data_IF_554254719789
#
_entry.id   IF_554254719789
#
_cell.length_a   1.000
_cell.length_b   1.000
_cell.length_c   1.000
_cell.angle_alpha   90.00
_cell.angle_beta   90.00
_cell.angle_gamma   90.00
#
_symmetry.space_group_name_H-M   'P 1'
#
loop_
_entity.id
_entity.type
_entity.pdbx_description
1 polymer ?
#
# COMPACT_ATOMS: atom_id res chain seq x y z
N UNK A 1 -51.82 -10.65 4.32
CA UNK A 1 -50.62 -11.98 3.65
C UNK A 1 -50.19 -10.90 2.49
N UNK A 2 -50.90 -10.27 1.68
CA UNK A 2 -50.24 -9.47 0.51
C UNK A 2 -49.30 -7.81 1.38
N UNK A 3 -49.78 -7.54 2.29
CA UNK A 3 -49.46 -6.34 3.02
C UNK A 3 -48.49 -6.77 3.93
N UNK A 4 -48.33 -8.22 4.51
CA UNK A 4 -47.50 -8.95 5.38
C UNK A 4 -45.76 -8.96 4.74
N UNK A 5 -45.99 -9.74 3.01
CA UNK A 5 -45.03 -10.01 2.62
C UNK A 5 -44.28 -8.83 2.25
N UNK A 6 -44.95 -7.87 2.30
CA UNK A 6 -44.50 -6.15 1.48
C UNK A 6 -43.32 -5.68 2.67
N UNK A 7 -44.21 -5.91 3.64
CA UNK A 7 -43.63 -5.46 5.11
C UNK A 7 -42.48 -6.00 6.01
N UNK A 8 -42.62 -7.44 5.76
CA UNK A 8 -41.31 -8.46 5.87
C UNK A 8 -40.21 -8.04 4.74
N UNK A 9 -40.58 -7.86 3.14
CA UNK A 9 -39.43 -7.55 2.61
C UNK A 9 -39.19 -6.57 2.23
N UNK A 10 -39.71 -5.64 2.46
CA UNK A 10 -38.83 -4.02 3.10
C UNK A 10 -37.69 -4.23 4.18
N UNK A 11 -38.34 -5.07 5.53
CA UNK A 11 -37.34 -5.13 6.34
C UNK A 11 -36.23 -5.52 6.53
N UNK A 12 -36.71 -7.24 5.48
CA UNK A 12 -35.17 -8.03 5.41
C UNK A 12 -34.67 -7.05 3.92
N UNK A 13 -35.03 -6.27 3.19
CA UNK A 13 -34.07 -5.08 2.44
C UNK A 13 -33.47 -3.92 3.26
N UNK A 14 -34.24 -3.69 3.92
CA UNK A 14 -33.46 -2.57 4.75
C UNK A 14 -32.32 -3.24 5.57
N UNK A 15 -32.61 -4.37 6.31
CA UNK A 15 -31.39 -5.15 7.53
C UNK A 15 -30.06 -5.43 6.06
N UNK A 16 -30.55 -5.90 5.31
CA UNK A 16 -29.41 -6.76 3.82
C UNK A 16 -29.44 -4.88 3.61
N UNK A 17 -29.61 -4.22 3.55
CA UNK A 17 -28.21 -2.64 2.91
C UNK A 17 -27.53 -2.41 4.35
N UNK A 18 -28.40 -2.05 5.59
CA UNK A 18 -27.58 -1.90 6.92
C UNK A 18 -26.19 -2.66 6.53
N UNK A 19 -26.32 -3.79 6.61
CA UNK A 19 -25.12 -4.91 6.36
C UNK A 19 -24.31 -4.44 5.89
N UNK A 20 -24.69 -4.19 4.26
CA UNK A 20 -23.63 -4.00 3.27
C UNK A 20 -22.88 -2.58 3.40
N UNK A 21 -23.48 -1.69 4.06
CA UNK A 21 -22.99 -0.27 4.37
C UNK A 21 -22.16 -0.84 4.95
N UNK A 22 -22.02 -1.54 6.46
CA UNK A 22 -21.39 -1.49 7.36
C UNK A 22 -20.32 -2.32 7.00
N UNK A 23 -20.72 -3.49 6.07
CA UNK A 23 -18.97 -4.18 5.94
C UNK A 23 -18.28 -3.30 5.08
N UNK A 24 -18.72 -2.60 3.69
CA UNK A 24 -17.98 -1.18 3.47
C UNK A 24 -17.22 -0.87 3.70
N UNK A 25 -17.94 -0.06 4.75
CA UNK A 25 -16.91 1.06 6.00
C UNK A 25 -15.98 0.78 6.76
N UNK A 26 -16.08 -0.84 7.21
CA UNK A 26 -15.70 -1.32 7.72
C UNK A 26 -14.47 -2.02 6.80
N UNK A 27 -14.25 -2.16 5.78
CA UNK A 27 -13.52 -2.52 5.17
C UNK A 27 -12.58 -1.28 4.72
N UNK A 28 -13.39 -0.11 4.34
CA UNK A 28 -12.31 1.16 4.32
C UNK A 28 -11.66 1.71 5.37
N UNK A 29 -12.38 1.62 6.82
CA UNK A 29 -11.56 2.69 8.04
C UNK A 29 -10.39 1.24 8.44
N UNK A 30 -10.44 0.01 7.67
CA UNK A 30 -9.60 -0.93 8.43
C UNK A 30 -8.64 -1.49 7.04
N UNK A 31 -8.38 -1.10 6.17
CA UNK A 31 -8.25 -1.38 4.97
C UNK A 31 -7.01 -1.75 5.22
N UNK A 32 -5.95 -0.90 5.89
CA UNK A 32 -4.67 -0.87 6.05
C UNK A 32 -4.34 -2.13 7.15
N UNK A 33 -5.04 -2.44 8.01
CA UNK A 33 -5.14 -3.57 8.57
C UNK A 33 -5.02 -4.84 7.72
N UNK A 34 -6.40 -5.01 7.02
CA UNK A 34 -6.53 -6.20 6.57
C UNK A 34 -5.28 -6.46 4.86
N UNK A 35 -4.84 -4.86 4.71
CA UNK A 35 -3.81 -5.26 3.78
C UNK A 35 -2.49 -5.59 4.22
N UNK A 36 -2.44 -5.99 5.40
CA UNK A 36 -0.97 -6.51 5.98
C UNK A 36 -1.12 -7.01 6.66
N UNK A 37 -2.65 -7.72 6.93
CA UNK A 37 -2.36 -9.24 7.83
C UNK A 37 -3.39 -10.62 6.84
N UNK A 38 -3.42 -10.45 5.64
CA UNK A 38 -3.79 -11.35 4.67
C UNK A 38 -2.73 -12.53 4.43
N UNK A 39 -3.33 -13.61 4.06
CA UNK A 39 -2.11 -14.92 4.22
C UNK A 39 -1.87 -15.14 2.86
N UNK A 40 -2.24 -14.46 1.51
CA UNK A 40 -1.42 -14.61 0.24
C UNK A 40 -0.02 -13.44 0.01
N UNK A 41 0.26 -12.84 0.92
CA UNK A 41 1.10 -12.14 0.86
C UNK A 41 2.69 -12.61 1.07
N UNK A 42 2.92 -13.96 1.77
CA UNK A 42 3.69 -14.94 2.39
C UNK A 42 4.77 -15.57 1.14
N UNK A 43 3.40 -15.77 -0.45
CA UNK A 43 4.42 -16.66 -1.19
C UNK A 43 4.90 -16.05 -2.69
N UNK A 44 3.92 -14.79 -2.76
CA UNK A 44 4.50 -14.17 -4.12
C UNK A 44 4.56 -12.67 -3.83
N UNK A 45 5.17 -12.25 -3.11
CA UNK A 45 5.26 -10.67 -2.60
C UNK A 45 4.27 -9.70 -3.12
N UNK A 46 3.46 -10.25 -3.42
CA UNK A 46 1.85 -9.21 -3.60
C UNK A 46 2.11 -8.34 -1.94
N UNK A 47 2.17 -6.91 -2.54
CA UNK A 47 1.97 -5.67 -1.52
C UNK A 47 0.16 -5.09 -1.32
N UNK A 48 -0.71 -5.85 -1.14
CA UNK A 48 -1.65 -5.06 -1.11
C UNK A 48 -2.01 -4.08 -0.49
N UNK A 49 -1.21 -3.44 0.46
CA UNK A 49 -0.92 -2.29 0.97
C UNK A 49 -0.51 -1.24 0.29
N UNK A 50 0.25 -2.05 -0.53
CA UNK A 50 0.97 -0.23 -1.68
C UNK A 50 0.02 -0.05 -2.96
N UNK A 51 -1.27 -1.18 -3.37
CA UNK A 51 -2.37 -0.93 -3.76
C UNK A 51 -3.28 0.05 -2.84
N UNK A 52 -3.44 -0.30 -1.75
CA UNK A 52 -4.17 0.85 -0.69
C UNK A 52 -3.85 2.04 -0.92
N UNK A 53 -2.41 1.83 -0.54
CA UNK A 53 -1.95 3.17 0.00
C UNK A 53 -2.12 4.39 -1.48
N UNK A 54 -2.09 3.56 -2.76
CA UNK A 54 -2.20 4.39 -3.98
C UNK A 54 -3.52 5.19 -4.01
N UNK A 55 -4.66 4.98 -3.22
CA UNK A 55 -6.20 4.93 -3.14
C UNK A 55 -6.92 5.54 -2.04
N UNK A 56 -5.77 5.42 -1.22
CA UNK A 56 -6.03 6.06 0.32
C UNK A 56 -5.04 6.50 0.68
N UNK A 57 -5.41 7.62 2.14
CA UNK A 57 -4.61 8.66 2.90
C UNK A 57 -4.06 7.21 4.37
N UNK A 58 -2.70 7.35 4.29
CA UNK A 58 -1.81 6.69 4.87
C UNK A 58 -1.58 7.60 6.23
N UNK A 59 -2.66 6.88 7.31
CA UNK A 59 -2.36 7.97 8.84
C UNK A 59 -1.11 7.71 9.15
N UNK A 60 -0.08 8.94 9.76
CA UNK A 60 1.19 9.29 9.86
C UNK A 60 1.38 7.97 11.06
N UNK A 61 0.65 7.69 11.93
CA UNK A 61 0.77 7.18 13.46
C UNK A 61 1.28 5.37 12.60
N UNK A 62 0.89 5.25 11.79
CA UNK A 62 0.96 3.59 11.13
C UNK A 62 2.24 3.41 10.62
N UNK A 63 2.80 4.77 10.39
CA UNK A 63 4.74 4.46 9.77
C UNK A 63 5.30 5.76 10.17
N UNK A 64 5.75 5.65 11.95
CA UNK A 64 6.28 6.75 12.84
C UNK A 64 7.72 7.06 12.03
N UNK A 65 8.24 5.70 11.53
CA UNK A 65 9.92 5.71 11.26
C UNK A 65 10.20 7.07 9.94
N UNK A 66 8.80 6.69 8.98
CA UNK A 66 9.30 7.27 7.96
C UNK A 66 8.49 8.67 7.34
N UNK A 67 8.75 9.46 6.60
CA UNK A 67 7.89 10.81 6.42
C UNK A 67 6.52 10.46 5.69
N UNK A 68 5.48 11.23 6.33
CA UNK A 68 4.32 11.03 5.63
C UNK A 68 4.08 12.60 4.64
N UNK A 69 3.51 12.25 3.38
CA UNK A 69 3.01 13.68 2.68
C UNK A 69 1.59 13.23 2.00
N UNK A 70 1.03 14.50 1.79
CA UNK A 70 -0.26 14.18 1.32
C UNK A 70 -0.19 14.78 0.03
N UNK A 71 -0.78 14.26 -0.96
CA UNK A 71 -0.97 15.22 -2.34
C UNK A 71 -2.28 15.60 -2.27
N UNK A 72 -2.86 16.50 -2.01
CA UNK A 72 -4.38 17.02 -1.74
C UNK A 72 -4.71 17.36 -3.52
N UNK A 73 -3.85 17.44 -4.80
CA UNK A 73 -4.06 17.90 -5.93
C UNK A 73 -4.60 16.53 -6.79
N UNK A 74 -4.61 14.94 -6.15
CA UNK A 74 -5.31 13.60 -6.27
C UNK A 74 -6.42 13.85 -5.59
N UNK A 75 -7.63 13.23 -6.61
CA UNK A 75 -8.73 13.25 -5.90
C UNK A 75 -9.08 12.20 -4.92
N UNK A 76 -8.10 11.68 -4.38
CA UNK A 76 -7.83 10.23 -3.10
C UNK A 76 -7.38 10.94 -1.87
N UNK A 77 -6.54 11.81 -2.03
CA UNK A 77 -5.46 12.72 -1.22
C UNK A 77 -4.73 11.31 -1.00
N UNK A 78 -3.78 10.75 -1.85
CA UNK A 78 -2.71 10.20 -1.79
C UNK A 78 -1.72 10.46 -1.30
N UNK A 79 -1.51 9.73 -0.21
CA UNK A 79 0.26 9.83 0.56
C UNK A 79 1.05 8.98 -0.03
N UNK A 80 1.88 10.08 0.41
CA UNK A 80 3.44 9.38 0.10
C UNK A 80 4.12 8.82 0.88
N UNK A 81 4.77 7.74 1.72
CA UNK A 81 5.77 7.63 2.55
C UNK A 81 7.26 7.36 1.84
N UNK A 82 8.14 8.32 2.61
CA UNK A 82 9.38 8.25 2.48
C UNK A 82 10.51 8.27 3.64
N UNK A 83 11.62 7.72 2.98
CA UNK A 83 12.86 8.22 4.06
C UNK A 83 14.14 8.77 3.40
N UNK A 84 14.97 8.87 3.66
CA UNK A 84 16.54 9.11 3.26
C UNK A 84 17.33 8.81 4.64
N UNK A 85 18.79 8.59 3.68
CA UNK A 85 19.75 8.63 4.67
C UNK A 85 19.91 6.84 5.49
N UNK A 86 19.02 6.01 4.73
CA UNK A 86 18.43 4.90 5.40
C UNK A 86 19.73 3.84 6.06
N UNK A 87 20.51 3.33 4.78
CA UNK A 87 21.73 2.76 4.94
C UNK A 87 23.26 2.72 4.62
N UNK A 88 22.65 3.96 3.93
CA UNK A 88 23.95 5.01 3.50
C UNK A 88 23.13 6.04 3.21
N UNK A 89 24.92 7.53 3.45
CA UNK A 89 24.52 8.87 2.89
C UNK A 89 23.66 9.20 2.10
N UNK A 90 22.78 9.52 1.58
CA UNK A 90 22.15 9.55 0.20
C UNK A 90 21.50 8.61 -0.22
N UNK A 91 21.07 7.23 0.23
CA UNK A 91 20.20 6.44 0.08
C UNK A 91 19.01 7.31 0.38
N UNK A 92 17.92 6.66 -0.78
CA UNK A 92 16.30 6.87 -0.15
C UNK A 92 15.66 6.13 -0.97
N UNK A 93 14.21 6.44 -0.43
CA UNK A 93 13.22 5.31 -0.40
C UNK A 93 11.89 6.04 -0.39
N UNK A 94 10.75 5.94 -1.30
CA UNK A 94 9.78 6.10 -1.64
C UNK A 94 8.82 5.29 -2.02
N UNK A 95 7.58 5.23 -1.18
CA UNK A 95 6.27 4.84 -2.03
C UNK A 95 5.48 5.50 -2.03
N UNK A 96 4.65 6.13 -3.36
CA UNK A 96 3.79 6.89 -3.82
C UNK A 96 2.76 6.30 -4.43
N UNK A 97 2.05 7.20 -5.11
CA UNK A 97 0.71 6.56 -6.25
C UNK A 97 1.76 5.87 -7.46
N UNK A 98 3.38 6.20 -7.49
CA UNK A 98 3.28 5.39 -8.72
C UNK A 98 4.24 4.19 -8.42
N UNK A 99 4.20 3.52 -6.77
CA UNK A 99 5.04 2.52 -6.48
C UNK A 99 5.46 2.86 -5.44
N UNK A 100 6.37 1.60 -5.06
CA UNK A 100 7.66 1.98 -4.18
C UNK A 100 8.88 1.96 -5.26
N UNK A 101 10.11 2.78 -5.09
CA UNK A 101 11.09 2.78 -5.66
C UNK A 101 12.52 3.29 -4.25
N UNK A 102 13.24 2.70 -4.42
CA UNK A 102 14.69 2.79 -3.86
C UNK A 102 15.67 3.26 -4.54
N UNK A 103 15.92 4.38 -4.28
CA UNK A 103 17.22 5.22 -4.95
C UNK A 103 18.55 4.65 -4.05
N UNK A 104 19.47 3.66 -4.62
CA UNK A 104 20.69 3.73 -4.22
C UNK A 104 21.62 4.96 -4.40
N UNK A 105 21.96 5.41 -3.32
CA UNK A 105 23.15 7.06 -3.91
C UNK A 105 22.09 7.63 -4.72
N UNK A 106 21.38 8.22 -4.08
CA UNK A 106 20.35 9.35 -4.76
C UNK A 106 20.98 10.66 -4.89
N UNK A 107 20.49 11.33 -6.01
CA UNK A 107 20.88 12.53 -6.29
C UNK A 107 19.99 13.54 -6.07
N UNK A 108 20.17 14.82 -5.46
CA UNK A 108 19.61 15.79 -5.22
C UNK A 108 19.84 16.95 -6.38
N UNK A 109 18.97 17.75 -6.95
CA UNK A 109 18.79 18.82 -7.49
C UNK A 109 19.09 19.87 -6.87
N UNK A 110 19.76 21.29 -7.76
CA UNK A 110 20.00 22.39 -6.60
C UNK A 110 18.72 22.54 -5.78
N UNK A 111 17.70 22.67 -5.68
CA UNK A 111 16.47 22.41 -4.62
C UNK A 111 16.41 21.57 -3.36
N UNK A 112 17.56 20.41 -3.56
CA UNK A 112 17.09 19.54 -2.66
C UNK A 112 15.57 18.40 -3.27
N UNK A 113 15.52 18.14 -4.13
CA UNK A 113 14.16 17.07 -5.10
C UNK A 113 14.75 16.24 -5.35
N UNK A 114 14.63 15.30 -5.39
CA UNK A 114 15.54 13.73 -6.13
C UNK A 114 15.47 14.18 -7.48
N UNK A 115 16.58 14.01 -8.09
CA UNK A 115 17.35 14.06 -9.34
C UNK A 115 16.27 12.70 -10.48
N UNK A 116 16.13 13.37 -11.36
CA UNK A 116 15.53 11.86 -12.76
C UNK A 116 16.74 11.39 -13.06
N UNK A 117 17.65 11.84 -13.26
CA UNK A 117 19.28 10.86 -12.93
C UNK A 117 19.31 10.16 -11.98
N UNK A 118 18.93 10.30 -10.74
CA UNK A 118 19.38 9.05 -9.82
C UNK A 118 18.56 7.69 -10.28
N UNK A 119 19.43 6.98 -10.26
CA UNK A 119 19.12 5.06 -10.00
C UNK A 119 18.67 4.82 -9.48
N UNK A 120 17.63 3.99 -9.86
CA UNK A 120 16.15 3.32 -9.34
C UNK A 120 16.01 2.24 -8.76
N UNK A 121 14.88 1.50 -7.89
CA UNK A 121 15.20 0.01 -8.31
C UNK A 121 13.40 0.01 -8.03
N UNK A 122 12.66 0.01 -9.33
CA UNK A 122 11.15 0.07 -9.16
C UNK A 122 10.42 -1.00 -8.76
N UNK A 123 9.92 -1.25 -7.92
CA UNK A 123 8.69 -1.99 -7.52
C UNK A 123 7.29 -1.93 -8.29
N UNK A 124 6.94 -3.38 -9.14
CA UNK A 124 5.56 -3.06 -9.55
C UNK A 124 4.48 -3.07 -8.71
N UNK A 125 3.44 -2.28 -8.27
CA UNK A 125 2.12 -2.43 -7.29
C UNK A 125 1.49 -4.07 -7.97
N UNK A 126 1.66 -3.68 -9.16
CA UNK A 126 0.32 -5.07 -9.71
C UNK A 126 1.29 -6.64 -8.88
N UNK A 127 2.58 -7.04 -9.47
CA UNK A 127 3.22 -8.09 -9.21
C UNK A 127 4.18 -8.28 -8.00
N UNK A 128 4.20 -7.21 -7.42
CA UNK A 128 5.54 -6.91 -6.19
C UNK A 128 6.76 -6.98 -6.61
N UNK A 129 7.07 -7.25 -8.34
CA UNK A 129 8.62 -7.48 -8.43
C UNK A 129 9.39 -5.93 -9.33
N UNK A 130 10.36 -6.25 -8.88
CA UNK A 130 11.49 -5.14 -9.37
C UNK A 130 11.00 -4.79 -11.02
N UNK A 131 10.62 -3.88 -11.58
CA UNK A 131 10.01 -3.52 -13.12
C UNK A 131 11.10 -2.43 -13.72
N UNK A 132 11.72 -1.59 -13.01
CA UNK A 132 12.92 -1.27 -13.51
C UNK A 132 14.07 -0.95 -12.67
N UNK A 133 14.88 -0.99 -13.65
CA UNK A 133 16.50 -0.90 -12.44
C UNK A 133 16.96 -0.06 -13.62
N UNK A 134 16.86 1.43 -13.25
CA UNK A 134 17.49 2.43 -14.16
C UNK A 134 18.71 3.07 -13.43
N UNK A 135 19.20 3.42 -14.69
CA UNK A 135 21.09 4.21 -14.86
C UNK A 135 21.72 3.90 -13.51
N UNK A 136 21.18 2.63 -13.08
CA UNK A 136 22.29 1.79 -12.12
C UNK A 136 23.48 1.16 -12.38
N UNK A 137 24.15 2.11 -13.76
CA UNK A 137 25.41 1.03 -13.99
C UNK A 137 26.72 1.28 -13.24
N UNK A 138 26.40 1.96 -11.99
CA UNK A 138 27.89 2.57 -11.52
C UNK A 138 27.58 2.09 -10.02
N UNK A 139 26.76 1.19 -9.64
CA UNK A 139 26.23 0.53 -8.48
C UNK A 139 27.20 -0.71 -8.34
N UNK A 140 28.09 -0.60 -7.41
CA UNK A 140 28.83 -1.86 -7.35
C UNK A 140 28.30 -2.60 -6.48
N UNK A 141 27.17 -2.99 -6.20
CA UNK A 141 26.75 -4.51 -5.77
C UNK A 141 24.92 -4.11 -6.01
N UNK A 142 24.46 -4.49 -6.94
CA UNK A 142 23.46 -4.27 -7.26
C UNK A 142 22.15 -5.61 -6.79
N UNK A 143 23.06 -6.80 -6.06
CA UNK A 143 22.15 -7.66 -5.57
C UNK A 143 21.55 -6.88 -4.09
N UNK A 144 22.26 -6.62 -3.05
CA UNK A 144 22.64 -5.98 -2.23
C UNK A 144 21.60 -4.60 -2.27
N UNK A 145 21.68 -3.90 -3.08
CA UNK A 145 20.71 -2.84 -3.67
C UNK A 145 19.56 -3.28 -3.81
N UNK A 146 18.89 -4.44 -4.24
CA UNK A 146 17.78 -5.16 -4.62
C UNK A 146 17.32 -5.58 -3.24
N UNK A 147 18.22 -6.25 -2.58
CA UNK A 147 17.76 -7.11 -1.31
C UNK A 147 16.91 -6.01 -0.24
N UNK A 148 17.89 -4.44 -0.53
CA UNK A 148 17.43 -3.00 0.71
C UNK A 148 16.22 -2.68 0.05
N UNK A 149 15.86 -2.68 -1.21
CA UNK A 149 14.54 -2.45 -2.23
C UNK A 149 13.13 -3.09 -1.03
N UNK A 150 13.34 -4.46 -1.01
CA UNK A 150 12.25 -5.30 -0.73
C UNK A 150 12.69 -5.34 0.96
N UNK A 151 13.34 -4.82 1.08
CA UNK A 151 13.88 -4.85 3.42
C UNK A 151 12.89 -3.88 3.47
N UNK A 152 12.86 -2.68 2.99
CA UNK A 152 12.35 -1.19 3.58
C UNK A 152 10.99 -1.10 2.98
N UNK A 153 10.21 -1.80 2.04
CA UNK A 153 8.81 -2.19 1.30
C UNK A 153 8.56 -3.16 2.80
N UNK A 154 9.39 -3.90 3.15
CA UNK A 154 8.81 -5.04 4.27
C UNK A 154 8.49 -4.19 5.66
N UNK A 155 9.67 -3.75 5.86
CA UNK A 155 9.60 -3.06 6.86
C UNK A 155 8.26 -1.81 7.14
N UNK A 156 8.10 -1.06 6.08
CA UNK A 156 7.01 0.05 6.17
C UNK A 156 5.59 -0.92 6.28
N UNK A 157 5.29 -2.15 5.34
CA UNK A 157 4.64 -3.24 5.70
C UNK A 157 4.72 -3.70 7.16
N UNK A 158 5.58 -4.22 7.74
CA UNK A 158 5.92 -4.17 9.03
C UNK A 158 5.36 -3.16 10.02
N UNK A 159 5.51 -1.88 10.04
CA UNK A 159 5.32 -0.77 10.93
C UNK A 159 3.74 -0.45 10.65
N UNK A 160 3.12 -0.47 9.60
CA UNK A 160 1.58 -0.40 9.15
C UNK A 160 1.02 -2.02 9.89
N UNK A 161 1.51 -3.27 9.27
CA UNK A 161 0.60 -4.32 10.86
C UNK A 161 0.93 -4.14 12.13
N UNK A 162 1.95 -3.78 12.38
CA UNK A 162 2.28 -3.57 14.05
C UNK A 162 1.35 -2.28 14.27
N UNK A 163 1.14 -1.14 14.20
CA UNK A 163 0.43 0.46 14.72
C UNK A 163 -0.95 0.41 13.68
N UNK A 164 -1.78 -0.19 12.93
CA UNK A 164 -3.13 -0.37 12.59
C UNK A 164 -3.92 -1.21 13.48
N UNK A 165 -4.77 -0.57 14.12
CA UNK A 165 -6.31 -0.69 14.88
C UNK A 165 -6.61 -1.83 14.22
N UNK A 166 -6.49 -3.06 14.97
CA UNK A 166 -7.51 -4.55 14.36
C UNK A 166 -9.27 -3.88 14.56
N UNK A 167 -9.96 -4.26 13.10
CA UNK A 167 -11.03 -4.38 13.17
C UNK A 167 -12.53 -5.35 14.30
N UNK A 168 -13.08 -4.14 14.74
CA UNK A 168 -14.10 -4.58 15.27
C UNK A 168 -15.11 -6.13 14.93
N UNK A 169 -14.92 -6.27 13.34
CA UNK A 169 -15.86 -7.14 13.04
C UNK A 169 -14.43 -7.79 11.84
N UNK A 170 -13.53 -9.20 11.92
CA UNK A 170 -12.82 -9.38 11.21
C UNK A 170 -13.42 -9.68 9.66
N UNK A 171 -13.22 -9.02 8.82
CA UNK A 171 -13.52 -9.02 7.11
C UNK A 171 -12.31 -9.55 6.72
N UNK A 172 -11.08 -9.89 7.08
CA UNK A 172 -9.94 -10.60 5.87
C UNK A 172 -10.36 -11.51 5.16
N UNK A 173 -11.56 -12.59 5.43
CA UNK A 173 -11.67 -13.30 4.12
C UNK A 173 -12.37 -12.47 2.68
N UNK A 174 -13.11 -11.26 3.37
CA UNK A 174 -13.64 -10.56 1.75
C UNK A 174 -12.47 -9.99 1.48
N UNK A 175 -11.80 -9.60 2.01
CA UNK A 175 -10.38 -8.45 1.96
C UNK A 175 -9.50 -9.51 0.59
N UNK A 176 -9.28 -10.50 1.13
CA UNK A 176 -8.46 -11.63 0.34
C UNK A 176 -8.80 -11.60 -0.75
N UNK A 177 -10.04 -12.53 -0.62
CA UNK A 177 -10.82 -12.26 -2.12
C UNK A 177 -11.06 -11.41 -3.12
N UNK A 178 -11.38 -10.04 -2.70
CA UNK A 178 -11.37 -9.01 -3.64
C UNK A 178 -9.82 -8.87 -4.33
N UNK A 179 -8.89 -8.67 -3.21
CA UNK A 179 -7.65 -8.88 -3.41
C UNK A 179 -6.64 -9.98 -4.78
N UNK A 180 -7.31 -11.26 -4.42
CA UNK A 180 -7.22 -12.38 -5.63
C UNK A 180 -7.92 -12.33 -6.51
N UNK A 181 -8.74 -11.32 -6.59
CA UNK A 181 -9.42 -11.26 -8.37
C UNK A 181 -8.94 -10.03 -8.44
N UNK A 182 -8.55 -9.31 -8.14
CA UNK A 182 -7.48 -7.74 -8.75
C UNK A 182 -6.68 -8.25 -9.22
N UNK A 183 -5.80 -9.15 -8.72
CA UNK A 183 -4.39 -9.73 -8.99
C UNK A 183 -4.41 -11.01 -9.84
N UNK A 184 -5.21 -11.48 -10.06
CA UNK A 184 -5.65 -12.25 -11.26
C UNK A 184 -6.02 -11.38 -12.67
N UNK A 185 -6.84 -10.30 -12.54
CA UNK A 185 -7.29 -9.74 -13.77
C UNK A 185 -6.36 -8.74 -14.38
N UNK A 186 -5.19 -8.61 -13.52
CA UNK A 186 -4.06 -7.83 -13.67
C UNK A 186 -2.55 -8.52 -14.28
N UNK A 187 -2.88 -9.61 -14.36
CA UNK A 187 -1.88 -10.88 -14.81
C UNK A 187 -2.50 -11.11 -16.42
#
# INVERSE_FOLDING_TARGET
MMFDIIKWGSIVLGIGLILTIYIFFNILGNGYYYATHGKYQNDNKNYPFVYWLANHELPKEYVPSYEVTIDSRLFANVSSVSAKNIYRKEDAFELSWGGPSYYPEAKYDRYGNLDIDSGSYDISISTGKISWEGKLNEIADKQEARRRAYTLLNDVRSEIRENSKPPKINLQWIFNWYFQWISRNEN
#
